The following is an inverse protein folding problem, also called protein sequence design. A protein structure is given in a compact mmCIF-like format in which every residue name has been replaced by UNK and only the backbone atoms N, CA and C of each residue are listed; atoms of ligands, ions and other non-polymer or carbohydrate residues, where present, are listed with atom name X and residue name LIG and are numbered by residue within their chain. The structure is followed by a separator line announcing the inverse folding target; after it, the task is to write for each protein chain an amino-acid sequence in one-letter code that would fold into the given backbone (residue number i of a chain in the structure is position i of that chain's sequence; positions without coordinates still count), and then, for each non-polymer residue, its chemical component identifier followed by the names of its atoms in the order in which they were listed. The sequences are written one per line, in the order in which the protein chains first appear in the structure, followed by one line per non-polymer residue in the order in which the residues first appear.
data_IF_187876106068
#
_entry.id   IF_187876106068
#
_cell.length_a   1.000
_cell.length_b   1.000
_cell.length_c   1.000
_cell.angle_alpha   90.00
_cell.angle_beta   90.00
_cell.angle_gamma   90.00
#
_symmetry.space_group_name_H-M   'P 1'
#
loop_
_entity.id
_entity.type
_entity.pdbx_description
1 polymer ?
#
# COMPACT_ATOMS: atom_id res chain seq x y z
N UNK A 1 7.47 -12.90 5.29
CA UNK A 1 7.67 -12.32 4.10
C UNK A 1 6.67 -12.44 3.19
N UNK A 2 6.14 -13.09 2.53
CA UNK A 2 4.74 -13.85 1.66
C UNK A 2 3.81 -12.72 1.71
N UNK A 3 2.99 -13.14 3.25
CA UNK A 3 2.17 -11.67 3.77
C UNK A 3 2.31 -10.55 3.51
N UNK A 4 3.53 -9.91 3.04
CA UNK A 4 3.56 -8.42 2.99
C UNK A 4 4.20 -8.51 1.32
N UNK A 5 4.33 -9.26 0.48
CA UNK A 5 4.36 -9.20 -0.82
C UNK A 5 3.00 -9.31 -1.45
N UNK A 6 1.55 -10.47 -0.73
CA UNK A 6 0.43 -10.11 -0.89
C UNK A 6 0.13 -8.71 -0.08
N UNK A 7 0.10 -8.32 0.70
CA UNK A 7 -0.46 -7.31 1.14
C UNK A 7 -0.02 -5.86 0.18
N UNK A 8 1.37 -6.06 -0.38
CA UNK A 8 1.74 -5.32 -0.87
C UNK A 8 1.06 -5.28 -2.82
N UNK A 9 1.39 -6.33 -2.75
CA UNK A 9 0.44 -6.65 -4.50
C UNK A 9 -1.09 -6.11 -4.15
N UNK A 10 -2.01 -6.06 -3.12
CA UNK A 10 -3.30 -5.25 -3.25
C UNK A 10 -2.99 -3.84 -2.97
N UNK A 11 -1.90 -3.78 -2.54
CA UNK A 11 -1.73 -2.03 -2.17
C UNK A 11 -1.46 -0.92 -3.71
N UNK A 12 -0.24 -2.12 -4.06
CA UNK A 12 -0.60 -1.79 -5.83
C UNK A 12 -1.43 -1.86 -6.81
N UNK A 13 -2.83 -2.94 -6.64
CA UNK A 13 -3.88 -2.91 -7.27
C UNK A 13 -4.80 -1.92 -6.72
N UNK A 14 -4.85 -1.01 -5.51
CA UNK A 14 -5.85 0.03 -4.92
C UNK A 14 -5.15 1.07 -5.38
N UNK A 15 -3.58 1.00 -5.42
CA UNK A 15 -2.98 2.59 -5.72
C UNK A 15 -1.90 2.71 -7.14
N UNK A 16 -2.58 3.67 -7.49
CA UNK A 16 -2.23 3.22 -9.10
C UNK A 16 -1.19 4.11 -9.32
N UNK A 17 -0.59 4.33 -8.50
CA UNK A 17 0.62 5.92 -8.61
C UNK A 17 1.91 4.62 -8.78
N UNK A 18 2.05 3.55 -8.26
CA UNK A 18 3.04 2.17 -7.85
C UNK A 18 3.15 1.56 -9.71
N UNK A 19 3.53 1.59 -10.21
CA UNK A 19 3.95 0.86 -11.68
C UNK A 19 4.05 -1.19 -11.04
N UNK A 20 3.00 -1.82 -11.87
CA UNK A 20 3.14 -3.07 -11.73
C UNK A 20 4.31 -4.11 -11.46
N UNK A 21 5.35 -3.40 -12.54
CA UNK A 21 6.48 -3.67 -12.48
C UNK A 21 7.37 -4.05 -11.23
N UNK A 22 7.27 -2.79 -10.43
CA UNK A 22 7.90 -3.14 -8.64
C UNK A 22 7.45 -3.95 -7.94
N UNK A 23 6.41 -5.15 -8.19
CA UNK A 23 5.88 -6.31 -7.86
C UNK A 23 6.65 -7.62 -8.25
N UNK A 24 7.55 -6.83 -9.45
CA UNK A 24 7.80 -8.36 -9.94
C UNK A 24 9.37 -8.29 -9.15
N UNK A 25 10.06 -7.10 -9.17
CA UNK A 25 11.66 -6.51 -8.37
C UNK A 25 11.36 -7.27 -6.84
N UNK A 26 9.98 -6.41 -6.57
CA UNK A 26 10.10 -6.75 -5.00
C UNK A 26 9.64 -8.81 -5.04
N UNK A 27 8.86 -9.31 -5.34
CA UNK A 27 8.91 -10.95 -5.77
C UNK A 27 10.58 -11.36 -5.45
N UNK A 28 11.18 -11.28 -6.41
CA UNK A 28 12.28 -11.40 -6.84
C UNK A 28 13.62 -10.83 -5.84
N UNK A 29 13.22 -9.99 -4.42
CA UNK A 29 13.90 -9.70 -3.37
C UNK A 29 13.98 -11.01 -2.24
N UNK A 30 15.03 -12.17 -2.30
CA UNK A 30 15.30 -12.79 -0.84
C UNK A 30 15.73 -12.34 0.40
N UNK A 31 16.26 -11.12 0.17
CA UNK A 31 16.92 -10.41 1.22
C UNK A 31 15.49 -9.50 2.13
N UNK A 32 15.44 -10.08 3.11
CA UNK A 32 14.26 -9.26 4.09
C UNK A 32 14.58 -7.74 4.39
N UNK A 33 16.22 -7.63 4.25
CA UNK A 33 17.13 -5.85 4.62
C UNK A 33 16.53 -5.18 3.05
N UNK A 34 16.64 -5.11 2.22
CA UNK A 34 16.58 -5.37 0.66
C UNK A 34 15.18 -5.06 0.34
N UNK A 35 14.77 -6.33 0.93
CA UNK A 35 12.54 -6.02 0.66
C UNK A 35 12.40 -4.71 1.53
N UNK A 36 12.59 -4.75 2.52
CA UNK A 36 11.97 -3.56 3.45
C UNK A 36 12.56 -2.50 3.04
N UNK A 37 13.83 -2.04 2.67
CA UNK A 37 14.12 -0.88 2.15
C UNK A 37 13.76 -0.44 0.48
N UNK A 38 13.57 -1.73 -0.45
CA UNK A 38 12.84 -1.09 -1.81
C UNK A 38 11.20 -0.75 -1.22
N UNK A 39 10.30 -1.68 -0.60
CA UNK A 39 9.04 -1.30 0.01
C UNK A 39 8.77 0.07 0.93
N UNK A 40 10.10 0.22 1.55
CA UNK A 40 9.86 1.62 2.34
C UNK A 40 9.71 2.78 1.19
N UNK A 41 10.54 2.71 -0.17
CA UNK A 41 10.59 3.52 -1.09
C UNK A 41 9.62 3.97 -1.64
N UNK A 42 8.36 3.10 -1.89
CA UNK A 42 7.18 3.09 -3.14
C UNK A 42 6.02 3.88 -2.20
N UNK A 43 6.33 2.89 -0.84
CA UNK A 43 5.18 3.64 0.11
C UNK A 43 5.25 5.23 0.68
N UNK A 44 4.34 6.20 0.85
CA UNK A 44 4.39 7.10 1.06
C UNK A 44 4.17 7.79 2.39
N UNK A 45 5.55 6.97 2.93
CA UNK A 45 5.76 7.29 4.57
C UNK A 45 6.10 8.67 4.86
N UNK A 46 5.59 8.98 6.06
CA UNK A 46 5.80 10.48 6.53
C UNK A 46 7.82 10.27 6.77
N UNK A 47 8.39 11.30 7.14
CA UNK A 47 9.97 11.26 7.42
C UNK A 47 9.85 10.66 8.55
N UNK A 48 8.81 11.08 9.49
CA UNK A 48 9.18 9.92 10.86
C UNK A 48 9.33 8.44 10.76
N UNK A 49 8.51 7.86 9.88
CA UNK A 49 8.36 6.60 9.74
C UNK A 49 9.24 6.35 8.58
N UNK A 50 9.57 6.93 8.11
CA UNK A 50 11.48 6.38 7.76
C UNK A 50 12.24 6.50 8.28
N UNK A 51 12.11 6.97 9.37
CA UNK A 51 13.16 7.04 10.62
C UNK A 51 13.28 6.24 11.30
N UNK A 52 11.54 5.78 11.60
CA UNK A 52 11.79 4.49 12.73
C UNK A 52 11.82 3.40 11.77
N UNK A 53 11.93 3.50 10.56
CA UNK A 53 11.99 1.53 9.79
C UNK A 53 13.83 1.90 9.76
N UNK A 54 14.25 3.09 9.57
CA UNK A 54 15.82 2.82 9.19
C UNK A 54 16.76 2.71 10.66
N UNK A 55 16.02 3.20 11.94
CA UNK A 55 16.39 2.86 12.88
C UNK A 55 16.19 1.60 13.69
N UNK A 56 15.26 0.53 13.00
CA UNK A 56 15.55 -1.09 13.41
C UNK A 56 16.14 -1.98 12.99
N UNK A 57 17.81 -2.09 13.57
CA UNK A 57 18.34 -2.94 13.36
C UNK A 57 17.98 -4.20 12.71
N UNK A 58 16.86 -4.42 13.49
CA UNK A 58 16.13 -6.23 13.39
C UNK A 58 15.55 -6.39 11.95
N UNK A 59 15.96 -6.83 11.20
CA UNK A 59 15.04 -6.87 9.83
C UNK A 59 13.85 -7.42 10.33
N UNK A 60 13.27 -8.37 11.06
CA UNK A 60 12.24 -9.07 11.50
C UNK A 60 11.08 -8.11 11.64
N UNK A 61 11.46 -7.16 12.56
CA UNK A 61 11.10 -5.86 13.27
C UNK A 61 10.83 -4.71 12.11
N UNK A 62 11.63 -4.79 11.39
CA UNK A 62 11.29 -3.81 10.43
C UNK A 62 10.30 -4.44 9.33
N UNK A 63 10.54 -5.27 9.61
CA UNK A 63 9.32 -5.88 7.97
C UNK A 63 7.92 -5.99 8.55
N UNK A 64 7.94 -6.23 9.68
CA UNK A 64 6.60 -6.22 11.14
C UNK A 64 6.41 -4.60 10.85
N UNK A 65 7.02 -3.62 11.33
CA UNK A 65 6.25 -2.21 11.07
C UNK A 65 6.09 -1.63 9.80
N UNK A 66 6.78 -2.33 8.70
CA UNK A 66 6.13 -1.89 7.53
C UNK A 66 5.25 -2.61 6.89
N UNK A 67 4.89 -4.02 7.59
CA UNK A 67 3.52 -4.41 7.51
C UNK A 67 2.41 -3.91 8.23
N UNK A 68 2.56 -3.31 9.17
CA UNK A 68 1.41 -2.53 9.69
C UNK A 68 0.72 -1.31 9.32
N UNK A 69 1.62 -0.87 8.66
CA UNK A 69 1.98 0.76 7.43
C UNK A 69 0.99 0.23 6.51
N UNK A 70 1.79 -0.64 5.92
CA UNK A 70 0.68 -0.84 4.60
C UNK A 70 -0.50 -1.47 4.84
N UNK A 71 -0.54 -2.22 6.11
CA UNK A 71 -2.24 -2.52 6.33
C UNK A 71 -3.23 -1.70 6.92
N UNK A 72 -2.76 -0.77 7.93
CA UNK A 72 -3.08 0.92 7.52
C UNK A 72 -3.38 1.65 6.44
N UNK A 73 -2.91 1.59 5.90
CA UNK A 73 -2.76 2.37 4.38
C UNK A 73 -3.96 1.59 3.56
N UNK A 74 -3.43 0.56 3.25
CA UNK A 74 -5.14 -0.17 2.35
C UNK A 74 -6.33 -0.32 2.92
N UNK A 75 -6.69 -0.33 4.69
CA UNK A 75 -7.39 0.63 5.15
C UNK A 75 -8.10 1.85 4.45
N UNK A 76 -7.17 2.83 4.51
CA UNK A 76 -7.56 3.88 4.35
C UNK A 76 -8.16 3.93 2.55
N UNK A 77 -7.24 3.39 1.82
CA UNK A 77 -7.80 2.99 0.21
C UNK A 77 -8.92 2.61 0.11
N UNK A 78 -9.09 1.57 1.44
CA UNK A 78 -10.37 0.61 0.38
C UNK A 78 -11.63 1.54 1.19
N UNK A 79 -11.60 2.01 2.22
CA UNK A 79 -12.74 3.16 2.66
C UNK A 79 -12.99 4.40 1.03
N UNK A 80 -11.62 4.92 0.67
CA UNK A 80 -12.01 6.15 0.01
C UNK A 80 -12.70 5.32 -1.49
N UNK A 81 -12.31 4.23 -1.62
CA UNK A 81 -12.87 3.52 -2.58
C UNK A 81 -14.63 2.83 -2.85
N UNK A 82 -14.45 2.87 -1.33
CA UNK A 82 -16.21 2.78 -1.13
C UNK A 82 -16.93 4.36 -1.15
N UNK A 83 -16.22 5.29 -0.94
CA UNK A 83 -16.78 6.77 -0.69
C UNK A 83 -16.95 7.02 -2.40
N UNK A 84 -16.02 6.53 -2.92
CA UNK A 84 -16.03 7.02 -4.91
C UNK A 84 -17.03 5.93 -5.28
N UNK A 85 -17.26 5.39 -4.59
CA UNK A 85 -18.38 4.50 -5.69
C UNK A 85 -19.55 4.86 -5.37
N UNK A 86 -19.92 4.81 -3.88
CA UNK A 86 -20.64 5.78 -3.53
C UNK A 86 -21.60 7.02 -4.47
N UNK A 87 -20.42 8.01 -4.16
CA UNK A 87 -20.92 9.04 -5.02
C UNK A 87 -21.20 8.62 -6.36
N UNK A 88 -20.42 7.92 -6.76
CA UNK A 88 -20.72 7.54 -8.33
C UNK A 88 -21.51 6.82 -8.43
N UNK A 89 -22.51 6.22 -7.98
CA UNK A 89 -23.90 5.94 -7.98
C UNK A 89 -25.12 6.78 -7.69
N UNK A 90 -24.65 7.50 -6.78
CA UNK A 90 -25.35 8.40 -6.54
C UNK A 90 -25.93 9.83 -7.11
N UNK A 91 -24.54 10.24 -8.35
CA UNK A 91 -24.63 11.18 -9.83
C UNK A 91 -25.63 9.99 -10.16
N UNK A 92 -24.81 8.84 -11.06
CA UNK A 92 -26.13 8.47 -12.12
C UNK A 92 -27.53 8.21 -11.66
N UNK A 93 -27.96 7.76 -10.44
CA UNK A 93 -29.24 8.18 -10.19
C UNK A 93 -29.85 9.47 -10.18
N UNK A 94 -28.98 10.88 -9.87
CA UNK A 94 -29.46 12.31 -10.02
C UNK A 94 -29.56 12.35 -11.55
N UNK A 95 -28.44 11.92 -12.47
CA UNK A 95 -28.69 12.26 -13.59
C UNK A 95 -29.58 11.67 -14.72
N UNK A 96 -30.18 10.51 -14.28
CA UNK A 96 -31.73 9.59 -14.51
C UNK A 96 -32.97 9.79 -14.26
N UNK A 97 -33.01 11.08 -13.23
CA UNK A 97 -34.47 11.44 -12.81
C UNK A 97 -34.21 12.75 -13.57
N UNK A 98 -33.51 13.82 -14.09
CA UNK A 98 -33.38 14.82 -14.57
C UNK A 98 -33.79 14.62 -16.15
N UNK A 99 -33.77 13.11 -16.58
CA UNK A 99 -33.86 12.66 -18.13
C UNK A 99 -35.43 11.85 -18.13
#
# INVERSE_FOLDING_TARGET
MRTLIESFEDYIKLNKRVPSETLATITAIDDPSKLSGTVASHLSFKLSDKQEILENLDSSKRLEAIYEKIQSELEILQVEKKIRNRVKKQMEKAQKNII
#
